data_IF_001939662628
#
_entry.id   IF_001939662628
#
_cell.length_a   1.000
_cell.length_b   1.000
_cell.length_c   1.000
_cell.angle_alpha   90.00
_cell.angle_beta   90.00
_cell.angle_gamma   90.00
#
_symmetry.space_group_name_H-M   'P 1'
#
loop_
_entity.id
_entity.type
_entity.pdbx_description
1 polymer ?
#
# COMPACT_ATOMS: atom_id res chain seq x y z
N UNK A 1 29.95 -25.17 -8.04
CA UNK A 1 28.95 -24.80 -8.47
C UNK A 1 27.50 -25.73 -8.08
N UNK A 2 27.03 -25.30 -6.58
CA UNK A 2 25.65 -26.28 -6.18
C UNK A 2 25.17 -25.31 -4.38
N UNK A 3 24.43 -24.25 -4.62
CA UNK A 3 23.89 -23.72 -3.55
C UNK A 3 22.54 -24.27 -3.39
N UNK A 4 22.26 -25.56 -2.63
CA UNK A 4 21.03 -26.03 -2.24
C UNK A 4 19.83 -25.36 -1.83
N UNK A 5 18.77 -25.39 -3.00
CA UNK A 5 17.51 -24.94 -2.56
C UNK A 5 17.10 -26.30 -1.78
N UNK A 6 16.76 -25.77 -0.58
CA UNK A 6 15.60 -26.17 0.25
C UNK A 6 14.43 -25.60 -0.14
N UNK A 7 13.77 -26.51 -0.77
CA UNK A 7 12.27 -26.09 -0.59
C UNK A 7 11.32 -26.20 0.78
N UNK A 8 11.04 -24.67 1.51
CA UNK A 8 10.06 -24.64 2.82
C UNK A 8 8.19 -25.16 2.18
N UNK A 9 8.33 -26.41 2.20
CA UNK A 9 7.15 -27.11 2.28
C UNK A 9 6.86 -26.80 3.85
N UNK A 10 5.56 -25.59 3.42
CA UNK A 10 4.67 -24.78 4.85
C UNK A 10 3.30 -25.77 5.01
N UNK A 11 3.49 -26.89 5.45
CA UNK A 11 2.32 -27.93 5.66
C UNK A 11 1.67 -27.25 6.85
N UNK A 12 0.36 -26.07 6.29
CA UNK A 12 -0.33 -25.19 6.79
C UNK A 12 -1.80 -26.26 7.21
N UNK A 13 -2.17 -26.51 8.55
CA UNK A 13 -3.16 -26.73 8.97
C UNK A 13 -4.23 -25.73 8.70
N UNK A 14 -5.41 -25.97 8.27
CA UNK A 14 -6.07 -24.51 7.91
C UNK A 14 -6.97 -24.13 9.33
N UNK A 15 -6.69 -22.86 9.36
CA UNK A 15 -7.51 -22.23 10.73
C UNK A 15 -6.73 -21.73 11.64
N UNK A 16 -5.03 -20.74 11.51
CA UNK A 16 -4.61 -20.36 12.43
C UNK A 16 -4.35 -18.72 12.03
N UNK A 17 -4.85 -18.05 12.58
CA UNK A 17 -4.88 -16.73 12.34
C UNK A 17 -3.42 -16.44 12.79
N UNK A 18 -2.62 -16.13 12.71
CA UNK A 18 -0.91 -15.46 12.66
C UNK A 18 -1.06 -13.96 13.01
N UNK A 19 -0.75 -13.88 14.27
CA UNK A 19 -0.31 -12.45 14.69
C UNK A 19 0.87 -11.94 14.86
N UNK A 20 1.51 -11.57 13.65
CA UNK A 20 2.65 -11.43 13.53
C UNK A 20 3.53 -10.52 14.72
N UNK A 21 2.64 -10.40 15.85
CA UNK A 21 3.36 -9.29 16.77
C UNK A 21 4.12 -10.43 17.98
N UNK A 22 3.59 -11.25 18.06
CA UNK A 22 3.78 -12.62 19.17
C UNK A 22 4.65 -13.82 18.57
N UNK A 23 5.51 -13.88 18.94
CA UNK A 23 6.10 -15.13 18.78
C UNK A 23 6.08 -16.30 19.47
N UNK A 24 4.80 -16.14 19.83
CA UNK A 24 4.28 -17.43 21.19
C UNK A 24 2.85 -17.97 20.27
N UNK A 25 2.78 -19.03 20.45
CA UNK A 25 1.41 -20.03 19.99
C UNK A 25 0.43 -19.94 21.26
N UNK A 26 -0.37 -19.52 21.00
CA UNK A 26 -1.88 -19.38 21.27
C UNK A 26 -1.73 -20.85 21.77
N UNK A 27 -2.19 -21.58 23.24
CA UNK A 27 -2.37 -22.51 23.54
C UNK A 27 -3.62 -22.53 24.09
N UNK A 28 -4.82 -23.69 23.69
CA UNK A 28 -5.93 -23.63 24.51
C UNK A 28 -7.39 -23.07 24.01
N UNK A 29 -7.81 -24.30 24.10
CA UNK A 29 -9.32 -24.49 23.35
C UNK A 29 -10.48 -23.30 24.18
N UNK A 30 -10.35 -21.98 24.76
CA UNK A 30 -11.05 -21.77 25.08
C UNK A 30 -10.62 -19.49 25.03
N UNK A 31 -11.05 -18.95 24.63
CA UNK A 31 -11.06 -17.48 23.94
C UNK A 31 -11.69 -16.88 24.67
N UNK A 32 -11.29 -15.77 25.95
CA UNK A 32 -11.57 -14.99 26.14
C UNK A 32 -10.74 -13.54 25.64
N UNK A 33 -11.88 -13.74 24.38
CA UNK A 33 -11.31 -11.77 24.00
C UNK A 33 -9.97 -11.24 24.12
N UNK A 34 -8.70 -11.99 22.99
CA UNK A 34 -7.49 -11.09 23.13
C UNK A 34 -8.09 -9.67 22.43
N UNK A 35 -7.99 -8.33 23.40
CA UNK A 35 -8.39 -7.20 23.38
C UNK A 35 -6.77 -7.39 23.29
N UNK A 36 -5.87 -7.34 22.21
CA UNK A 36 -4.76 -6.55 22.43
C UNK A 36 -4.79 -5.03 21.82
N UNK A 37 -4.44 -4.37 22.89
CA UNK A 37 -4.21 -3.03 22.13
C UNK A 37 -3.03 -2.85 21.22
N UNK A 38 -3.53 -2.52 19.54
CA UNK A 38 -2.75 -2.33 18.51
C UNK A 38 -1.67 -1.41 19.02
N UNK A 39 -1.42 -0.95 19.64
CA UNK A 39 -0.65 0.35 20.78
C UNK A 39 1.03 -0.66 20.43
N UNK A 40 1.04 -1.35 20.82
CA UNK A 40 2.16 -2.21 21.32
C UNK A 40 2.62 -2.83 20.01
N UNK A 41 2.27 -2.87 19.07
CA UNK A 41 2.69 -4.26 17.65
C UNK A 41 3.23 -3.35 16.52
N UNK A 42 2.94 -1.52 16.76
CA UNK A 42 3.44 -1.13 15.81
C UNK A 42 5.09 -0.03 16.65
N UNK A 43 5.44 -0.03 17.65
CA UNK A 43 6.38 -0.36 17.99
C UNK A 43 7.55 -0.78 17.47
N UNK A 44 7.03 -2.55 18.14
CA UNK A 44 7.54 -3.24 17.99
C UNK A 44 8.62 -3.50 16.29
N UNK A 45 8.18 -3.19 15.06
CA UNK A 45 7.82 -3.39 13.96
C UNK A 45 8.87 -2.52 13.73
N UNK A 46 8.62 -1.16 14.06
CA UNK A 46 9.51 0.47 13.98
C UNK A 46 10.96 0.04 14.78
N UNK A 47 10.85 -0.59 15.48
CA UNK A 47 12.41 -0.70 16.08
C UNK A 47 13.10 -1.66 15.85
N UNK A 48 11.97 -2.72 15.18
CA UNK A 48 13.27 -3.83 14.28
C UNK A 48 13.72 -3.03 12.92
N UNK A 49 13.13 -2.30 12.38
CA UNK A 49 13.35 -1.54 10.82
C UNK A 49 15.08 -0.80 11.69
N UNK A 50 14.73 0.10 12.82
CA UNK A 50 15.47 0.80 13.18
C UNK A 50 16.76 0.36 13.21
N UNK A 51 16.72 -0.95 14.33
CA UNK A 51 18.24 -1.76 14.42
C UNK A 51 18.42 -2.72 12.88
N UNK A 52 17.99 -2.58 11.88
CA UNK A 52 18.25 -3.46 10.73
C UNK A 52 18.96 -2.28 10.22
N UNK A 53 18.55 -0.79 9.90
CA UNK A 53 18.58 0.52 9.31
C UNK A 53 20.41 0.56 10.09
N UNK A 54 20.29 0.85 11.43
CA UNK A 54 22.07 0.83 12.00
C UNK A 54 23.03 -0.13 11.86
N UNK A 55 22.77 -1.64 11.13
CA UNK A 55 23.58 -2.55 10.91
C UNK A 55 24.08 -2.69 9.65
N UNK A 56 23.02 -1.83 8.52
CA UNK A 56 23.13 -2.15 7.54
C UNK A 56 24.61 -1.20 6.53
N UNK A 57 25.18 -2.23 5.89
CA UNK A 57 26.78 -1.13 5.19
C UNK A 57 26.01 -1.10 4.35
N UNK A 58 25.07 -0.83 3.35
CA UNK A 58 23.89 -0.10 2.34
C UNK A 58 22.90 -0.53 2.39
N UNK A 59 21.70 0.22 1.85
CA UNK A 59 20.34 0.54 2.00
C UNK A 59 19.49 0.45 0.13
N UNK A 60 19.01 -0.59 0.09
CA UNK A 60 18.14 -0.22 -1.24
C UNK A 60 16.59 0.14 -1.13
N UNK A 61 16.55 1.29 -1.44
CA UNK A 61 14.49 1.35 -1.30
C UNK A 61 13.95 0.89 -2.47
N UNK A 62 13.30 0.54 -2.06
CA UNK A 62 12.12 0.02 -2.85
C UNK A 62 10.54 0.63 -2.67
N UNK A 63 10.57 1.59 -3.26
CA UNK A 63 9.20 2.26 -2.70
C UNK A 63 7.78 2.62 -4.07
N UNK A 64 7.31 1.57 -4.25
CA UNK A 64 5.66 1.31 -4.45
C UNK A 64 4.55 2.51 -4.39
N UNK A 65 3.41 2.38 -5.06
CA UNK A 65 1.88 3.25 -4.73
C UNK A 65 1.43 3.02 -3.48
N UNK A 66 1.85 1.99 -2.60
CA UNK A 66 1.07 1.91 -1.23
C UNK A 66 2.27 3.02 -0.30
N UNK A 67 3.56 2.98 -0.87
CA UNK A 67 3.89 4.81 0.32
C UNK A 67 3.63 5.77 0.17
N UNK A 68 2.74 5.88 -1.58
CA UNK A 68 2.15 7.30 -1.31
C UNK A 68 0.25 7.08 -0.99
N UNK A 69 -0.01 6.18 -1.09
CA UNK A 69 -1.57 5.79 -0.19
C UNK A 69 -1.12 5.71 1.22
N UNK A 70 -0.37 5.75 2.08
CA UNK A 70 0.46 5.99 3.44
C UNK A 70 0.00 7.26 3.23
N UNK A 71 0.85 8.21 2.74
CA UNK A 71 0.55 10.10 3.05
C UNK A 71 -0.68 10.65 2.03
N UNK A 72 -1.85 9.64 2.22
CA UNK A 72 -3.04 10.14 1.63
C UNK A 72 -3.26 10.18 -0.06
N UNK A 73 -2.30 9.65 -0.36
CA UNK A 73 -2.48 9.81 -2.41
C UNK A 73 -3.62 8.82 -2.56
N UNK A 74 -4.27 8.72 -2.30
CA UNK A 74 -5.18 7.43 -2.50
C UNK A 74 -5.67 7.43 -4.29
N UNK A 75 -5.69 6.00 -5.21
CA UNK A 75 -6.01 6.05 -6.44
C UNK A 75 -7.48 6.08 -6.25
N UNK A 76 -8.41 5.54 -5.35
CA UNK A 76 -9.60 5.43 -5.34
C UNK A 76 -10.38 6.00 -4.52
N UNK A 77 -11.69 6.12 -4.36
CA UNK A 77 -12.74 7.06 -3.07
C UNK A 77 -12.93 7.88 -3.93
N UNK A 78 -12.96 9.16 -2.67
CA UNK A 78 -13.74 10.24 -2.89
C UNK A 78 -12.60 10.86 -3.60
N UNK A 79 -11.28 11.06 -3.69
CA UNK A 79 -10.39 11.20 -4.13
C UNK A 79 -10.63 11.44 -5.83
N UNK A 80 -10.76 9.76 -6.07
CA UNK A 80 -11.10 9.76 -7.59
C UNK A 80 -12.15 10.60 -8.01
N UNK A 81 -13.75 10.24 -7.19
CA UNK A 81 -14.75 10.66 -7.38
C UNK A 81 -14.78 12.05 -7.97
N UNK A 82 -14.19 12.92 -7.00
CA UNK A 82 -13.78 14.40 -7.29
C UNK A 82 -13.63 14.90 -7.77
N UNK A 83 -12.52 14.03 -8.79
CA UNK A 83 -11.99 14.77 -9.91
C UNK A 83 -12.17 13.75 -11.49
N UNK A 84 -12.64 12.70 -11.45
CA UNK A 84 -12.71 12.13 -12.36
C UNK A 84 -14.47 11.17 -12.37
N UNK A 85 -15.47 11.87 -11.53
CA UNK A 85 -16.50 10.66 -11.73
C UNK A 85 -17.68 11.03 -13.05
N UNK A 86 -17.25 12.17 -13.38
CA UNK A 86 -17.92 12.16 -14.81
C UNK A 86 -17.12 11.45 -15.93
N UNK A 87 -15.95 10.89 -15.72
CA UNK A 87 -14.98 9.47 -16.41
C UNK A 87 -15.38 8.52 -15.99
N UNK A 88 -15.55 8.29 -14.69
CA UNK A 88 -16.33 6.95 -14.39
C UNK A 88 -17.52 6.65 -14.94
N UNK A 89 -18.08 7.80 -15.22
CA UNK A 89 -20.05 7.18 -15.57
C UNK A 89 -19.96 7.02 -17.39
N UNK A 90 -19.16 7.66 -17.89
CA UNK A 90 -18.96 7.22 -19.11
C UNK A 90 -17.60 5.72 -19.46
N UNK A 91 -17.14 5.90 -19.08
CA UNK A 91 -16.19 4.50 -19.05
C UNK A 91 -15.68 3.42 -18.35
N UNK A 92 -16.82 3.67 -17.19
CA UNK A 92 -17.08 2.70 -16.12
C UNK A 92 -15.87 2.14 -15.07
N UNK A 93 -14.69 2.91 -15.34
CA UNK A 93 -13.71 2.32 -14.18
C UNK A 93 -13.74 3.30 -13.19
N UNK A 94 -13.15 2.78 -12.02
CA UNK A 94 -13.70 2.72 -10.57
C UNK A 94 -12.21 3.50 -10.21
N UNK A 95 -11.31 3.77 -10.57
CA UNK A 95 -9.83 3.99 -10.40
C UNK A 95 -9.20 5.27 -11.12
N UNK A 96 -8.20 5.73 -10.47
CA UNK A 96 -7.43 6.45 -11.10
C UNK A 96 -6.47 5.86 -11.92
N UNK A 97 -5.73 4.62 -11.56
CA UNK A 97 -4.92 4.19 -11.82
C UNK A 97 -5.49 3.18 -13.19
N UNK A 98 -6.43 2.79 -13.48
CA UNK A 98 -7.26 2.00 -14.22
C UNK A 98 -7.67 3.15 -15.66
N UNK A 99 -7.67 4.44 -14.92
CA UNK A 99 -8.34 5.29 -15.88
C UNK A 99 -7.39 6.01 -16.89
N UNK A 100 -5.86 6.21 -16.10
CA UNK A 100 -4.08 6.28 -16.68
C UNK A 100 -4.18 5.14 -18.19
N UNK A 101 -4.82 4.04 -18.07
CA UNK A 101 -4.38 2.62 -18.85
C UNK A 101 -5.47 2.83 -20.21
N UNK A 102 -6.52 3.66 -19.46
CA UNK A 102 -7.54 3.13 -20.32
C UNK A 102 -7.35 3.54 -22.08
N UNK A 103 -7.89 2.39 -22.70
CA UNK A 103 -7.73 2.65 -24.13
C UNK A 103 -8.89 4.00 -24.70
N UNK A 104 -8.91 4.99 -24.82
CA UNK A 104 -9.40 6.18 -25.11
C UNK A 104 -9.25 6.03 -26.63
N UNK A 105 -10.79 6.20 -27.09
CA UNK A 105 -10.75 6.87 -28.86
C UNK A 105 -9.87 7.83 -29.20
N UNK A 106 -9.91 9.21 -28.54
CA UNK A 106 -9.68 9.92 -28.76
C UNK A 106 -8.17 10.58 -28.44
N UNK A 107 -7.18 11.39 -28.90
CA UNK A 107 -6.51 12.03 -28.14
C UNK A 107 -6.88 13.27 -27.55
N UNK A 108 -7.73 13.94 -27.82
CA UNK A 108 -8.95 14.79 -26.72
C UNK A 108 -9.39 14.49 -25.40
N UNK A 109 -9.87 12.99 -25.78
CA UNK A 109 -10.21 12.30 -24.53
C UNK A 109 -8.84 11.72 -23.39
N UNK A 110 -8.21 11.76 -23.98
CA UNK A 110 -6.56 11.19 -23.52
C UNK A 110 -6.23 12.00 -22.34
N UNK A 111 -6.01 13.35 -23.53
CA UNK A 111 -5.41 14.73 -22.46
C UNK A 111 -6.23 15.49 -22.04
N UNK A 112 -7.91 15.35 -22.23
CA UNK A 112 -8.56 15.49 -21.04
C UNK A 112 -8.42 14.93 -19.97
N UNK A 113 -8.08 13.89 -19.15
CA UNK A 113 -8.00 12.75 -18.54
C UNK A 113 -6.22 13.47 -18.14
N UNK A 114 -5.54 12.93 -18.45
CA UNK A 114 -4.68 12.92 -18.07
C UNK A 114 -4.01 15.03 -17.50
N UNK A 115 -4.52 15.66 -18.27
CA UNK A 115 -3.95 17.16 -17.83
C UNK A 115 -4.79 17.61 -16.65
N UNK A 116 -6.39 16.73 -16.23
CA UNK A 116 -6.71 16.70 -15.00
C UNK A 116 -6.08 16.29 -13.90
N UNK A 117 -5.34 14.67 -14.20
CA UNK A 117 -4.15 13.64 -13.43
C UNK A 117 -3.39 14.61 -13.04
N UNK A 118 -2.77 15.33 -13.90
CA UNK A 118 -0.98 15.79 -13.63
C UNK A 118 -1.79 17.41 -12.65
N UNK A 119 -2.79 17.84 -12.78
CA UNK A 119 -3.03 19.57 -12.24
C UNK A 119 -3.37 19.04 -10.75
N UNK A 120 -4.13 17.75 -10.51
CA UNK A 120 -4.66 17.65 -9.17
C UNK A 120 -3.58 17.03 -8.35
N UNK A 121 -2.02 16.92 -8.83
CA UNK A 121 -0.95 16.49 -7.87
C UNK A 121 -0.70 17.62 -6.80
N UNK A 122 -0.61 17.48 -5.60
CA UNK A 122 -0.08 18.39 -4.57
C UNK A 122 1.07 19.12 -4.48
N UNK A 123 1.98 18.69 -5.54
CA UNK A 123 3.05 19.18 -5.82
C UNK A 123 3.59 20.23 -6.76
N UNK A 124 2.24 20.71 -7.33
CA UNK A 124 2.41 21.89 -8.18
C UNK A 124 1.99 23.21 -7.65
N UNK A 125 2.80 23.78 -7.26
CA UNK A 125 3.04 25.28 -6.24
C UNK A 125 1.81 25.27 -5.29
N UNK A 126 2.27 24.36 -4.33
CA UNK A 126 2.51 25.08 -2.59
C UNK A 126 3.71 25.85 -2.41
N UNK A 127 4.44 26.87 -2.72
CA UNK A 127 5.23 27.25 -1.93
C UNK A 127 5.29 27.21 -0.69
N UNK A 128 5.88 26.29 0.10
CA UNK A 128 5.69 25.84 1.67
C UNK A 128 6.78 27.32 2.36
N UNK A 129 6.01 28.54 3.09
CA UNK A 129 6.43 29.60 3.40
C UNK A 129 7.92 28.95 4.44
N UNK A 130 9.08 29.61 4.41
CA UNK A 130 10.39 29.60 4.76
C UNK A 130 10.30 30.07 6.46
#
# INVERSE_FOLDING_TARGET
>A
MEWIREPMEVNMPKSVSWCPCMGAKCRGNNPPFCSIKTSNCKSVQTERLKQALQKAEAVIIGAGAGLSTSAGFTYSGERFEKWFGDFRQVHGFSDMYSGGFFPYKTLEEYWAYWSRYIHMQPGRMQFMPA
#
